data_IF_114409042404
#
_entry.id   IF_114409042404
#
_cell.length_a   1.000
_cell.length_b   1.000
_cell.length_c   1.000
_cell.angle_alpha   90.00
_cell.angle_beta   90.00
_cell.angle_gamma   90.00
#
_symmetry.space_group_name_H-M   'P 1'
#
loop_
_entity.id
_entity.type
_entity.pdbx_description
1 polymer ?
#
# COMPACT_ATOMS: atom_id res chain seq x y z
N UNK A 1 -12.80 -12.58 -6.18
CA UNK A 1 -12.04 -13.69 -5.36
C UNK A 1 -12.67 -14.69 -4.50
N UNK A 2 -12.32 -16.18 -4.93
CA UNK A 2 -13.11 -16.81 -4.02
C UNK A 2 -11.87 -17.38 -2.92
N UNK A 3 -11.91 -16.47 -1.89
CA UNK A 3 -11.39 -17.12 -0.54
C UNK A 3 -11.03 -18.23 -0.26
N UNK A 4 -12.21 -18.94 -0.28
CA UNK A 4 -11.79 -20.42 0.14
C UNK A 4 -11.17 -21.32 -0.76
N UNK A 5 -11.00 -20.90 -1.68
CA UNK A 5 -9.72 -21.58 -2.78
C UNK A 5 -8.34 -20.74 -3.18
N UNK A 6 -8.53 -19.18 -2.45
CA UNK A 6 -7.22 -19.22 -2.11
C UNK A 6 -6.10 -19.19 -1.06
N UNK A 7 -7.12 -19.33 0.21
CA UNK A 7 -6.76 -19.36 1.50
C UNK A 7 -7.26 -20.37 1.61
N UNK A 8 -6.26 -20.87 3.02
CA UNK A 8 -6.75 -22.93 3.32
C UNK A 8 -8.09 -22.65 4.03
N UNK A 9 -9.09 -21.90 3.59
CA UNK A 9 -10.14 -21.88 4.40
C UNK A 9 -11.18 -22.94 4.19
N UNK A 10 -11.79 -23.29 5.41
CA UNK A 10 -13.01 -24.75 5.26
C UNK A 10 -14.07 -24.20 3.83
N UNK A 11 -14.35 -25.15 3.32
CA UNK A 11 -15.47 -24.79 1.57
C UNK A 11 -16.70 -25.53 2.45
N UNK A 12 -17.01 -25.23 4.12
CA UNK A 12 -18.55 -25.18 4.23
C UNK A 12 -19.19 -24.11 4.39
N UNK A 13 -18.15 -22.64 4.21
CA UNK A 13 -19.17 -21.54 3.77
C UNK A 13 -18.26 -20.68 2.71
N UNK A 14 -19.24 -20.53 1.48
CA UNK A 14 -18.75 -19.87 0.70
C UNK A 14 -18.44 -18.52 0.92
N UNK A 15 -16.69 -17.78 0.56
CA UNK A 15 -16.25 -16.74 1.21
C UNK A 15 -15.87 -15.80 -0.34
N UNK A 16 -16.23 -15.22 -0.39
CA UNK A 16 -15.84 -14.31 -1.76
C UNK A 16 -15.74 -12.55 -1.22
N UNK A 17 -14.38 -12.14 -2.15
CA UNK A 17 -14.23 -10.29 -2.22
C UNK A 17 -14.81 -10.13 -3.17
N UNK A 18 -15.47 -9.41 -3.48
CA UNK A 18 -15.61 -8.38 -5.01
C UNK A 18 -14.93 -6.95 -4.99
N UNK A 19 -14.59 -6.52 -5.80
CA UNK A 19 -14.45 -4.85 -6.13
C UNK A 19 -15.58 -4.51 -6.77
N UNK A 20 -15.99 -3.48 -6.62
CA UNK A 20 -16.76 -2.46 -7.50
C UNK A 20 -18.03 -3.23 -8.41
N UNK A 21 -18.86 -4.52 -7.86
CA UNK A 21 -19.78 -4.93 -8.04
C UNK A 21 -20.34 -4.25 -8.80
N UNK A 22 -20.68 -4.63 -10.21
CA UNK A 22 -22.26 -4.12 -11.10
C UNK A 22 -23.46 -4.23 -10.46
N UNK A 23 -23.87 -5.44 -10.05
CA UNK A 23 -24.73 -5.82 -9.23
C UNK A 23 -24.55 -5.71 -7.68
N UNK A 24 -25.69 -4.76 -7.02
CA UNK A 24 -25.73 -5.10 -5.21
C UNK A 24 -25.27 -6.35 -4.52
N UNK A 25 -24.38 -7.13 -4.08
CA UNK A 25 -24.66 -8.01 -2.95
C UNK A 25 -25.87 -7.39 -1.89
N UNK A 26 -26.38 -9.05 -1.79
CA UNK A 26 -27.75 -8.98 -1.10
C UNK A 26 -26.96 -8.37 1.13
N UNK A 27 -27.78 -7.47 1.76
CA UNK A 27 -27.12 -6.90 2.45
C UNK A 27 -26.84 -7.67 3.86
N UNK A 28 -27.80 -8.88 3.87
CA UNK A 28 -27.58 -9.83 4.51
C UNK A 28 -26.71 -10.81 4.34
N UNK A 29 -25.77 -10.57 3.44
CA UNK A 29 -24.35 -11.59 3.18
C UNK A 29 -23.24 -10.80 3.26
N UNK A 30 -23.11 -9.29 3.32
CA UNK A 30 -21.94 -8.81 3.52
C UNK A 30 -21.96 -8.70 4.75
N UNK A 31 -20.07 -9.40 5.06
CA UNK A 31 -19.61 -9.65 6.30
C UNK A 31 -18.53 -8.12 6.55
N UNK A 32 -18.33 -7.30 5.66
CA UNK A 32 -17.59 -6.16 5.95
C UNK A 32 -17.60 -5.05 4.36
N UNK A 33 -17.34 -4.10 4.30
CA UNK A 33 -17.63 -3.30 3.03
C UNK A 33 -16.64 -1.96 3.45
N UNK A 34 -15.48 -1.68 3.02
CA UNK A 34 -14.38 -0.85 2.98
C UNK A 34 -14.16 -0.42 1.13
N UNK A 35 -14.22 1.17 1.60
CA UNK A 35 -13.92 2.08 0.59
C UNK A 35 -12.46 2.79 0.67
N UNK A 36 -11.87 2.10 -0.44
CA UNK A 36 -10.27 2.35 -0.78
C UNK A 36 -10.35 2.93 -2.01
N UNK A 37 -9.34 4.44 -1.53
CA UNK A 37 -8.83 5.08 -2.69
C UNK A 37 -7.54 4.89 -3.55
N UNK A 38 -7.64 4.99 -4.54
CA UNK A 38 -6.28 4.12 -5.40
C UNK A 38 -5.69 5.75 -6.08
N UNK A 39 -3.90 5.85 -5.90
CA UNK A 39 -3.81 6.63 -6.26
C UNK A 39 -3.39 6.69 -7.97
N UNK A 40 -4.05 7.70 -8.53
CA UNK A 40 -3.85 7.54 -9.87
C UNK A 40 -2.12 8.00 -10.27
N UNK A 41 -1.28 6.99 -11.35
CA UNK A 41 0.25 7.43 -11.24
C UNK A 41 0.34 8.34 -12.79
N UNK A 42 0.17 9.51 -12.90
CA UNK A 42 -0.02 9.85 -13.88
C UNK A 42 1.41 11.40 -14.06
N UNK A 43 1.42 11.83 -15.35
CA UNK A 43 2.43 12.91 -15.02
C UNK A 43 3.12 13.69 -14.26
N UNK A 44 1.99 13.93 -13.40
CA UNK A 44 1.70 14.91 -12.35
C UNK A 44 2.04 14.31 -10.84
N UNK A 45 1.74 13.00 -10.76
CA UNK A 45 2.37 12.29 -9.75
C UNK A 45 3.72 12.12 -9.75
N UNK A 46 3.87 11.40 -11.30
CA UNK A 46 5.59 11.11 -11.56
C UNK A 46 6.33 12.65 -10.65
N UNK A 47 6.20 13.23 -10.88
CA UNK A 47 6.74 15.02 -11.08
C UNK A 47 6.86 15.14 -9.80
N UNK A 48 5.53 15.03 -8.96
CA UNK A 48 5.45 14.75 -7.36
C UNK A 48 6.50 14.23 -6.44
N UNK A 49 6.43 13.17 -7.10
CA UNK A 49 7.77 11.95 -6.05
C UNK A 49 8.73 12.47 -6.93
N UNK A 50 9.09 12.89 -7.32
CA UNK A 50 10.68 13.19 -7.58
C UNK A 50 11.00 14.80 -6.54
N UNK A 51 9.83 15.42 -7.06
CA UNK A 51 9.90 16.71 -5.51
C UNK A 51 9.70 16.14 -4.55
N UNK A 52 9.04 15.41 -3.88
CA UNK A 52 8.92 14.65 -2.31
C UNK A 52 10.74 14.15 -1.74
N UNK A 53 10.73 13.75 -2.84
CA UNK A 53 12.49 12.46 -2.81
C UNK A 53 13.32 14.06 -2.91
N UNK A 54 13.21 15.03 -3.34
CA UNK A 54 14.22 16.20 -3.25
C UNK A 54 13.93 16.97 -2.15
N UNK A 55 13.05 16.70 -1.42
CA UNK A 55 12.58 17.56 -0.19
C UNK A 55 12.32 17.21 1.30
N UNK A 56 12.81 15.97 1.08
CA UNK A 56 12.96 14.62 2.07
C UNK A 56 13.76 15.14 3.13
N UNK A 57 13.30 15.85 4.12
CA UNK A 57 14.45 16.25 5.18
C UNK A 57 14.71 17.36 5.60
N UNK A 58 13.45 18.62 4.34
CA UNK A 58 13.23 20.14 4.62
C UNK A 58 12.36 20.33 6.13
N UNK A 59 12.91 20.95 6.46
CA UNK A 59 12.47 20.96 7.84
C UNK A 59 11.65 20.19 8.88
N UNK A 60 12.95 19.09 8.76
CA UNK A 60 12.69 18.24 9.86
C UNK A 60 11.67 17.37 9.58
N UNK A 61 11.20 17.20 8.26
CA UNK A 61 9.67 16.44 7.80
C UNK A 61 10.59 16.12 6.67
N UNK A 62 9.75 14.66 6.89
CA UNK A 62 10.02 13.22 6.11
C UNK A 62 8.52 12.28 5.52
N UNK A 63 8.68 12.66 4.53
CA UNK A 63 7.64 11.58 4.00
C UNK A 63 8.01 10.39 3.25
N UNK A 64 6.96 9.29 4.01
CA UNK A 64 7.08 7.57 3.58
C UNK A 64 5.93 7.11 2.92
N UNK A 65 5.66 6.33 1.79
CA UNK A 65 4.29 5.87 1.56
C UNK A 65 4.00 5.20 0.30
N UNK A 66 3.78 3.86 0.15
CA UNK A 66 3.58 3.27 -1.50
C UNK A 66 3.19 4.17 -2.54
N UNK A 67 1.95 5.41 -2.48
CA UNK A 67 2.39 6.84 -3.55
C UNK A 67 3.86 7.41 -3.70
N UNK A 68 4.79 6.79 -3.14
CA UNK A 68 5.95 7.18 -3.67
C UNK A 68 7.04 7.09 -4.75
N UNK A 69 6.25 5.56 -5.19
CA UNK A 69 6.63 4.44 -6.61
C UNK A 69 5.58 3.96 -7.27
N UNK A 70 5.38 3.07 -6.91
CA UNK A 70 4.17 2.45 -8.24
C UNK A 70 3.32 1.92 -7.11
N UNK A 71 3.15 1.91 -5.92
CA UNK A 71 1.60 1.80 -4.99
C UNK A 71 1.72 0.53 -4.42
N UNK A 72 2.74 -0.08 -4.47
CA UNK A 72 3.08 -1.45 -4.13
C UNK A 72 3.67 -1.39 -2.53
N UNK A 73 3.38 -2.57 -1.60
CA UNK A 73 3.18 -2.47 -0.51
C UNK A 73 4.57 -2.39 -0.14
N UNK A 74 5.64 -3.18 -0.88
CA UNK A 74 7.36 -2.90 -1.38
C UNK A 74 7.86 -1.91 -1.49
N UNK A 75 6.54 -0.80 -1.89
CA UNK A 75 7.18 0.49 -2.27
C UNK A 75 6.65 1.85 -0.67
N UNK A 76 5.75 1.30 -0.17
CA UNK A 76 5.90 1.74 1.04
C UNK A 76 6.77 1.76 2.26
N UNK A 77 7.52 -0.05 2.00
CA UNK A 77 8.65 -0.36 3.16
C UNK A 77 9.81 0.30 2.84
N UNK A 78 9.91 0.28 1.06
CA UNK A 78 11.52 0.83 0.74
C UNK A 78 11.52 2.31 1.16
N UNK A 79 10.05 2.85 0.98
CA UNK A 79 10.12 4.56 1.50
C UNK A 79 10.50 4.94 2.31
N UNK A 80 10.04 3.88 3.35
CA UNK A 80 9.85 4.34 5.11
C UNK A 80 11.50 3.74 5.46
N UNK A 81 12.33 2.67 4.37
CA UNK A 81 13.47 2.60 4.96
C UNK A 81 14.86 3.54 4.31
N UNK A 82 14.23 4.05 3.16
CA UNK A 82 15.05 5.40 2.32
C UNK A 82 15.12 6.21 4.10
N UNK A 83 13.84 6.47 4.44
CA UNK A 83 13.67 7.98 5.78
C UNK A 83 14.81 7.26 6.90
N UNK A 84 14.53 6.32 7.33
CA UNK A 84 15.24 5.36 8.32
C UNK A 84 16.46 5.34 8.12
N UNK A 85 17.40 5.23 6.86
CA UNK A 85 18.48 5.52 6.76
C UNK A 85 19.45 7.05 6.53
N UNK A 86 18.31 8.04 5.64
CA UNK A 86 18.22 9.40 6.05
C UNK A 86 18.50 9.87 7.94
N UNK A 87 17.53 9.21 8.64
CA UNK A 87 17.80 9.97 9.55
C UNK A 87 19.12 9.36 10.82
N UNK A 88 19.27 8.36 10.19
CA UNK A 88 20.65 7.05 11.05
C UNK A 88 19.88 6.50 11.99
N UNK A 89 18.60 6.37 11.85
CA UNK A 89 17.80 4.97 12.84
C UNK A 89 17.39 4.04 11.90
N UNK A 90 18.30 2.93 11.76
CA UNK A 90 18.15 2.09 11.00
C UNK A 90 18.45 0.74 12.32
N UNK A 91 17.44 -0.01 12.08
CA UNK A 91 17.56 -0.93 13.12
C UNK A 91 18.93 -1.89 12.84
N UNK A 92 19.59 -2.25 13.94
CA UNK A 92 20.80 -3.18 13.48
C UNK A 92 20.59 -4.15 12.53
N UNK A 93 19.29 -4.70 12.29
CA UNK A 93 18.77 -6.11 11.80
C UNK A 93 18.50 -6.28 10.64
N UNK A 94 18.52 -4.87 10.33
CA UNK A 94 17.98 -4.51 8.68
C UNK A 94 19.27 -4.25 7.98
N UNK A 95 20.31 -5.20 7.57
CA UNK A 95 21.29 -4.90 6.76
C UNK A 95 20.79 -4.94 5.66
N UNK A 96 20.07 -4.08 4.57
CA UNK A 96 19.88 -4.53 3.22
C UNK A 96 21.01 -3.54 2.79
N UNK A 97 21.93 -4.37 1.68
CA UNK A 97 22.52 -4.04 0.62
C UNK A 97 22.35 -2.54 0.30
N UNK A 98 23.36 -1.87 -0.16
CA UNK A 98 23.61 -0.67 -0.87
C UNK A 98 22.73 -0.43 -2.11
#
# INVERSE_FOLDING_TARGET
>A
YWMNRLQSIPDDDPLFVTLNPQTPVREDLIHDEVVFDHPVFDRAAMAAQQRIAARNGDNHTWFAGAWLRHGFHEDGFASAVRVARALGSMPATLTVPA
#
